data_IF_170893208579
#
_entry.id   IF_170893208579
#
_cell.length_a   1.000
_cell.length_b   1.000
_cell.length_c   1.000
_cell.angle_alpha   90.00
_cell.angle_beta   90.00
_cell.angle_gamma   90.00
#
_symmetry.space_group_name_H-M   'P 1'
#
loop_
_entity.id
_entity.type
_entity.pdbx_description
1 polymer ?
#
# COMPACT_ATOMS: atom_id res chain seq x y z
N UNK A 1 -43.56 29.27 -11.28
CA UNK A 1 -44.07 28.08 -10.54
C UNK A 1 -42.89 27.25 -11.36
N UNK A 2 -41.90 26.94 -10.42
CA UNK A 2 -40.66 25.97 -11.02
C UNK A 2 -41.00 24.82 -10.24
N UNK A 3 -40.80 23.57 -11.40
CA UNK A 3 -40.83 22.31 -11.19
C UNK A 3 -39.85 21.70 -10.48
N UNK A 4 -39.46 21.04 -9.63
CA UNK A 4 -39.08 20.51 -8.99
C UNK A 4 -37.85 19.46 -9.70
N UNK A 5 -36.85 19.84 -10.11
CA UNK A 5 -35.71 18.75 -10.92
C UNK A 5 -35.58 17.62 -9.70
N UNK A 6 -36.16 16.53 -10.10
CA UNK A 6 -35.57 15.06 -9.79
C UNK A 6 -34.36 15.05 -10.44
N UNK A 7 -33.44 15.34 -9.66
CA UNK A 7 -31.66 15.30 -9.62
C UNK A 7 -31.70 13.46 -9.56
N UNK A 8 -31.37 13.17 -10.98
CA UNK A 8 -31.52 11.61 -10.61
C UNK A 8 -30.33 11.04 -9.89
N UNK A 9 -30.27 10.40 -9.47
CA UNK A 9 -29.46 9.70 -8.22
C UNK A 9 -29.52 8.15 -9.38
N UNK A 10 -28.60 7.72 -9.90
CA UNK A 10 -28.63 7.23 -11.21
C UNK A 10 -28.07 5.84 -9.85
N UNK A 11 -28.58 5.23 -9.30
CA UNK A 11 -28.42 4.18 -8.57
C UNK A 11 -27.22 3.49 -9.40
N UNK A 12 -25.53 3.18 -8.05
CA UNK A 12 -24.58 2.04 -8.68
C UNK A 12 -25.15 1.00 -8.51
N UNK A 13 -26.07 0.25 -8.56
CA UNK A 13 -26.55 -1.00 -8.35
C UNK A 13 -26.41 -1.94 -9.37
N UNK A 14 -25.87 -1.91 -10.22
CA UNK A 14 -25.48 -2.58 -11.25
C UNK A 14 -23.73 -2.47 -11.68
N UNK A 15 -22.95 -1.67 -11.08
CA UNK A 15 -21.06 -2.00 -11.14
C UNK A 15 -20.94 -3.06 -10.52
N UNK A 16 -20.64 -4.16 -11.10
CA UNK A 16 -20.18 -5.52 -10.74
C UNK A 16 -18.63 -5.25 -11.18
N UNK A 17 -18.16 -4.71 -9.85
CA UNK A 17 -16.63 -4.91 -9.63
C UNK A 17 -15.94 -6.61 -10.22
N UNK A 18 -15.27 -6.22 -11.23
CA UNK A 18 -14.61 -7.73 -11.44
C UNK A 18 -13.97 -8.09 -10.13
N UNK A 19 -13.69 -9.58 -9.80
CA UNK A 19 -13.52 -9.91 -8.33
C UNK A 19 -11.79 -9.39 -8.57
N UNK A 20 -11.24 -9.10 -7.59
CA UNK A 20 -9.59 -8.93 -7.43
C UNK A 20 -9.13 -9.85 -8.25
N UNK A 21 -8.30 -9.47 -8.70
CA UNK A 21 -7.18 -10.21 -9.45
C UNK A 21 -6.64 -10.93 -8.32
N UNK A 22 -6.66 -12.24 -7.89
CA UNK A 22 -5.55 -13.25 -7.42
C UNK A 22 -4.30 -13.81 -7.93
N UNK A 23 -3.35 -13.56 -7.28
CA UNK A 23 -2.05 -14.49 -7.83
C UNK A 23 -2.34 -15.40 -8.03
N UNK A 24 -1.85 -16.69 -9.22
CA UNK A 24 -2.17 -18.30 -8.52
C UNK A 24 -0.76 -18.49 -7.71
N UNK A 25 -1.10 -19.23 -7.03
CA UNK A 25 -0.04 -20.19 -6.12
C UNK A 25 1.32 -20.08 -6.32
N UNK A 26 1.74 -20.65 -7.96
CA UNK A 26 2.84 -19.89 -8.02
C UNK A 26 3.53 -18.80 -8.44
N UNK A 27 2.82 -18.19 -9.17
CA UNK A 27 3.20 -16.74 -8.80
C UNK A 27 2.90 -15.56 -7.95
N UNK A 28 2.46 -16.26 -6.92
CA UNK A 28 2.43 -15.58 -5.25
C UNK A 28 3.69 -15.68 -5.08
N UNK A 29 4.40 -17.25 -4.65
CA UNK A 29 5.47 -17.76 -4.42
C UNK A 29 6.84 -16.82 -4.66
N UNK A 30 6.73 -17.19 -6.40
CA UNK A 30 7.49 -16.27 -7.12
C UNK A 30 8.13 -14.90 -6.89
N UNK A 31 6.68 -14.10 -6.70
CA UNK A 31 6.17 -12.57 -6.52
C UNK A 31 7.43 -12.35 -5.23
N UNK A 32 6.52 -13.69 -4.04
CA UNK A 32 6.99 -13.51 -2.74
C UNK A 32 8.83 -13.66 -2.77
N UNK A 33 9.08 -14.78 -3.58
CA UNK A 33 10.17 -14.63 -3.30
C UNK A 33 11.65 -13.63 -3.87
N UNK A 34 11.44 -13.03 -5.00
CA UNK A 34 11.78 -12.10 -5.77
C UNK A 34 11.60 -10.83 -4.84
N UNK A 35 10.35 -10.56 -3.73
CA UNK A 35 10.19 -9.09 -3.37
C UNK A 35 11.61 -9.42 -2.01
N UNK A 36 11.77 -10.90 -1.53
CA UNK A 36 12.82 -11.01 -0.49
C UNK A 36 13.49 -10.97 -0.84
N UNK A 37 14.25 -11.52 -2.16
CA UNK A 37 15.54 -11.21 -2.65
C UNK A 37 16.04 -9.49 -2.88
N UNK A 38 15.32 -9.40 -3.61
CA UNK A 38 15.37 -7.76 -3.33
C UNK A 38 15.51 -7.04 -2.48
N UNK A 39 14.82 -7.28 -1.29
CA UNK A 39 15.05 -6.58 0.49
C UNK A 39 16.53 -6.68 0.60
N UNK A 40 16.38 -7.88 0.54
CA UNK A 40 17.89 -8.88 1.15
C UNK A 40 18.90 -8.47 0.59
N UNK A 41 19.09 -8.00 -0.66
CA UNK A 41 20.15 -7.48 -1.51
C UNK A 41 20.40 -5.63 -1.17
N UNK A 42 19.16 -4.83 -0.83
CA UNK A 42 19.35 -3.61 -1.02
C UNK A 42 19.21 -3.16 0.86
N UNK A 43 18.29 -3.90 1.19
CA UNK A 43 18.19 -3.11 2.71
C UNK A 43 19.40 -2.80 2.78
N UNK A 44 20.70 -3.76 3.47
CA UNK A 44 21.97 -3.25 3.76
C UNK A 44 22.37 -2.20 3.15
N UNK A 45 22.34 -1.84 1.67
CA UNK A 45 23.08 -1.07 0.97
C UNK A 45 22.49 0.58 1.41
N UNK A 46 21.11 0.74 2.12
CA UNK A 46 20.88 2.10 2.21
C UNK A 46 21.58 3.01 3.56
N UNK A 47 22.09 4.08 2.82
CA UNK A 47 22.60 4.85 3.73
C UNK A 47 21.80 5.52 5.03
N UNK A 48 22.10 5.35 6.23
CA UNK A 48 21.46 5.24 7.51
C UNK A 48 21.48 6.95 7.95
N UNK A 49 21.64 8.32 7.05
CA UNK A 49 22.05 9.33 7.08
C UNK A 49 20.80 10.08 7.88
N UNK A 50 19.38 9.71 7.28
CA UNK A 50 18.23 10.46 7.85
C UNK A 50 17.34 9.65 8.58
N UNK A 51 17.61 8.76 9.04
CA UNK A 51 16.79 8.40 10.32
C UNK A 51 15.55 7.35 9.46
N UNK A 52 14.89 7.80 8.23
CA UNK A 52 13.96 7.09 7.68
C UNK A 52 14.79 6.12 6.56
N UNK A 53 14.34 4.74 6.69
CA UNK A 53 15.25 3.23 6.17
C UNK A 53 13.57 2.98 4.78
N UNK A 54 14.01 3.72 3.43
CA UNK A 54 12.75 3.20 2.16
C UNK A 54 12.97 1.38 2.18
N UNK A 55 13.74 0.77 2.46
CA UNK A 55 13.31 -0.65 1.98
C UNK A 55 13.25 -1.17 3.44
N UNK A 56 12.87 -0.63 4.71
CA UNK A 56 12.59 -1.63 5.82
C UNK A 56 11.44 -0.72 6.11
N UNK A 57 11.09 0.35 5.39
CA UNK A 57 9.37 0.20 5.21
C UNK A 57 8.66 -0.45 4.42
N UNK A 58 9.38 -0.86 2.64
CA UNK A 58 8.88 -1.88 2.19
C UNK A 58 8.79 -3.31 2.73
N UNK A 59 9.77 -3.68 3.48
CA UNK A 59 9.49 -5.09 4.36
C UNK A 59 8.73 -4.98 5.18
N UNK A 60 8.91 -3.45 5.99
CA UNK A 60 7.59 -4.08 7.12
C UNK A 60 6.21 -3.76 6.51
N UNK A 61 5.70 -2.75 5.27
CA UNK A 61 4.67 -2.73 4.93
C UNK A 61 4.66 -4.08 4.24
N UNK A 62 5.18 -4.92 3.93
CA UNK A 62 4.66 -6.66 3.19
C UNK A 62 4.50 -7.21 4.15
N UNK A 63 4.88 -7.36 5.21
CA UNK A 63 5.12 -8.23 6.66
C UNK A 63 3.55 -7.61 7.42
N UNK A 64 2.96 -6.57 7.35
CA UNK A 64 1.63 -5.86 7.99
C UNK A 64 0.67 -5.87 6.89
N UNK A 65 0.39 -6.22 5.95
CA UNK A 65 -0.62 -6.37 5.17
C UNK A 65 -1.69 -7.43 4.77
N UNK A 66 -2.55 -7.48 5.16
CA UNK A 66 -3.51 -8.98 5.60
C UNK A 66 -3.39 -9.42 3.53
N UNK A 67 -3.28 -8.30 2.39
CA UNK A 67 -3.57 -8.40 1.37
C UNK A 67 -2.26 -8.43 0.30
N UNK A 68 -1.59 -9.84 0.87
CA UNK A 68 -0.40 -10.51 0.02
C UNK A 68 -0.49 -10.02 -1.59
N UNK A 69 -1.43 -10.83 -2.21
CA UNK A 69 -1.73 -10.12 -3.37
C UNK A 69 -1.43 -9.30 -4.05
N UNK A 70 -2.60 -7.73 -3.66
CA UNK A 70 -2.94 -6.87 -4.46
C UNK A 70 -1.07 -5.59 -4.35
N UNK A 71 -0.59 -6.05 -2.79
CA UNK A 71 0.57 -5.27 -2.21
C UNK A 71 1.82 -5.96 -3.57
N UNK A 72 1.81 -7.02 -3.66
CA UNK A 72 3.00 -7.57 -4.78
C UNK A 72 3.08 -7.42 -6.24
N UNK A 73 1.27 -7.27 -6.60
CA UNK A 73 1.22 -6.37 -8.33
C UNK A 73 1.08 -5.15 -7.87
N UNK A 74 0.68 -4.14 -7.04
CA UNK A 74 1.25 -2.95 -6.69
C UNK A 74 2.56 -2.38 -6.85
N UNK A 75 3.30 -3.11 -6.08
CA UNK A 75 4.98 -2.91 -6.02
C UNK A 75 5.32 -3.42 -7.48
N UNK A 76 5.29 -4.74 -7.95
CA UNK A 76 6.02 -5.21 -9.49
C UNK A 76 5.37 -4.28 -10.65
N UNK A 77 4.53 -3.86 -10.65
CA UNK A 77 3.63 -3.44 -11.72
C UNK A 77 4.18 -1.52 -11.23
N UNK A 78 4.49 -1.33 -10.53
CA UNK A 78 5.50 0.58 -9.97
C UNK A 78 6.49 0.40 -10.20
N UNK A 79 7.07 -0.65 -10.17
CA UNK A 79 9.05 -1.04 -10.34
C UNK A 79 9.08 -1.30 -12.08
N UNK A 80 8.16 -1.47 -12.37
CA UNK A 80 8.16 -1.96 -13.81
C UNK A 80 7.98 -0.52 -14.96
N UNK A 81 6.73 0.10 -14.49
CA UNK A 81 6.27 1.65 -14.96
C UNK A 81 7.47 2.67 -14.80
N UNK A 82 8.05 2.68 -13.57
CA UNK A 82 9.00 3.69 -13.22
C UNK A 82 10.07 3.38 -14.25
N UNK A 83 10.87 1.98 -14.18
CA UNK A 83 12.24 1.82 -14.78
C UNK A 83 11.83 1.63 -16.59
N UNK A 84 10.62 1.44 -16.70
CA UNK A 84 10.65 1.47 -18.54
C UNK A 84 9.74 2.29 -19.06
N UNK A 85 8.77 2.78 -18.16
CA UNK A 85 8.04 3.78 -18.93
C UNK A 85 6.70 3.30 -19.55
N UNK A 86 6.57 2.32 -19.37
CA UNK A 86 5.48 1.27 -20.15
C UNK A 86 4.89 0.60 -19.41
N UNK A 87 3.37 0.77 -19.03
CA UNK A 87 2.43 -0.19 -18.01
C UNK A 87 2.02 -1.39 -18.82
N UNK A 88 2.34 -1.96 -19.94
CA UNK A 88 1.70 -2.67 -20.86
C UNK A 88 2.46 -4.11 -20.52
N UNK A 89 3.41 -4.39 -19.58
CA UNK A 89 3.68 -6.31 -19.38
C UNK A 89 3.40 -6.76 -18.45
N UNK A 90 3.67 -8.12 -18.54
CA UNK A 90 2.64 -8.91 -17.69
C UNK A 90 3.23 -8.94 -16.38
N UNK A 91 3.16 -9.30 -15.08
CA UNK A 91 3.57 -9.46 -13.68
C UNK A 91 4.69 -10.78 -13.95
N UNK A 92 4.27 -11.65 -14.95
CA UNK A 92 5.37 -13.08 -15.46
C UNK A 92 6.42 -12.20 -16.01
N UNK A 93 6.09 -11.83 -16.67
CA UNK A 93 7.58 -10.43 -17.67
C UNK A 93 8.40 -10.03 -16.93
N UNK A 94 7.66 -9.19 -15.88
CA UNK A 94 8.36 -8.26 -14.83
C UNK A 94 9.06 -9.48 -14.00
N UNK A 95 8.87 -10.18 -13.29
CA UNK A 95 9.52 -11.24 -12.29
C UNK A 95 10.31 -11.94 -13.57
N UNK A 96 10.43 -12.46 -14.28
CA UNK A 96 11.35 -12.58 -15.13
C UNK A 96 11.79 -11.81 -15.47
N UNK A 97 12.19 -10.43 -15.95
CA UNK A 97 13.03 -10.01 -15.92
C UNK A 97 14.25 -9.52 -15.01
N UNK A 98 13.41 -9.12 -13.77
CA UNK A 98 14.20 -8.68 -12.63
C UNK A 98 14.36 -10.19 -11.77
N UNK A 99 14.46 -11.28 -11.91
CA UNK A 99 14.77 -12.14 -11.92
C UNK A 99 16.39 -12.71 -11.68
N UNK A 100 17.43 -11.70 -12.94
CA UNK A 100 18.10 -11.46 -13.15
C UNK A 100 19.24 -10.59 -12.74
N UNK A 101 18.29 -9.77 -11.78
CA UNK A 101 18.91 -8.07 -11.57
C UNK A 101 20.12 -8.70 -10.60
N UNK A 102 20.92 -9.56 -10.27
CA UNK A 102 22.13 -9.85 -9.33
C UNK A 102 23.67 -9.80 -10.53
N UNK A 103 22.97 -10.12 -11.68
CA UNK A 103 23.92 -10.62 -12.68
C UNK A 103 24.10 -9.05 -14.01
N UNK A 104 23.08 -7.99 -13.13
CA UNK A 104 23.14 -6.21 -13.43
C UNK A 104 24.47 -5.71 -13.98
N UNK A 105 24.44 -5.17 -14.41
CA UNK A 105 25.59 -3.52 -14.55
C UNK A 105 24.75 -2.79 -13.08
N UNK A 106 26.45 -1.82 -13.04
CA UNK A 106 25.80 -1.37 -11.51
C UNK A 106 24.97 0.19 -11.59
N UNK A 107 24.92 0.44 -13.04
CA UNK A 107 23.81 1.23 -13.28
C UNK A 107 22.49 0.90 -13.00
N UNK A 108 22.23 -0.75 -14.16
CA UNK A 108 20.64 -1.04 -14.05
C UNK A 108 20.16 -1.39 -12.21
N UNK A 109 21.61 -1.72 -11.58
CA UNK A 109 21.14 -2.00 -10.20
C UNK A 109 21.01 -0.66 -9.58
N UNK A 110 21.73 -0.01 -9.66
CA UNK A 110 21.32 1.68 -9.28
C UNK A 110 20.21 2.24 -9.58
N UNK A 111 19.31 2.04 -11.12
CA UNK A 111 18.50 2.61 -11.10
C UNK A 111 16.95 1.67 -10.46
N UNK A 112 17.29 0.51 -10.18
CA UNK A 112 16.38 -0.48 -9.64
C UNK A 112 16.12 -0.02 -8.25
N UNK A 113 17.17 0.29 -7.30
CA UNK A 113 17.13 0.94 -6.36
C UNK A 113 16.80 1.88 -6.15
N UNK A 114 16.94 3.15 -7.18
CA UNK A 114 15.89 3.97 -6.99
C UNK A 114 14.67 4.19 -7.17
N UNK A 115 14.33 3.04 -8.00
CA UNK A 115 12.29 3.19 -8.19
C UNK A 115 11.72 2.27 -6.74
N UNK A 116 12.58 1.11 -6.32
CA UNK A 116 12.49 1.15 -4.86
C UNK A 116 12.35 1.92 -3.92
N UNK A 117 13.05 3.07 -3.72
CA UNK A 117 13.07 4.05 -3.11
C UNK A 117 11.89 5.21 -3.27
N UNK A 118 11.76 5.20 -4.65
CA UNK A 118 10.52 6.08 -5.30
C UNK A 118 9.45 5.14 -4.53
N UNK A 119 9.55 3.75 -4.69
CA UNK A 119 7.68 3.20 -4.55
C UNK A 119 7.65 3.03 -2.97
N UNK A 120 9.00 3.57 -1.86
CA UNK A 120 8.20 4.00 -0.78
C UNK A 120 7.90 5.14 -0.06
N UNK A 121 8.20 6.14 -1.13
CA UNK A 121 7.74 7.71 -1.29
C UNK A 121 6.41 7.89 -1.27
N UNK A 122 6.29 6.84 -2.38
CA UNK A 122 4.67 6.68 -3.26
C UNK A 122 3.75 6.19 -2.18
N UNK A 123 4.48 4.65 -1.42
CA UNK A 123 3.53 4.42 0.03
C UNK A 123 3.05 5.51 0.86
N UNK A 124 4.63 6.18 0.89
CA UNK A 124 4.80 7.58 2.63
C UNK A 124 3.35 8.28 1.64
N UNK A 125 3.53 9.23 0.46
CA UNK A 125 2.52 10.50 0.37
C UNK A 125 1.24 9.60 0.00
N UNK A 126 0.46 8.21 -0.37
CA UNK A 126 -0.42 7.98 -0.60
C UNK A 126 -1.61 7.26 0.62
N UNK A 127 -0.36 6.65 1.10
CA UNK A 127 -1.17 5.46 2.49
C UNK A 127 -1.05 6.33 3.79
N UNK A 128 0.41 6.65 4.19
CA UNK A 128 0.76 6.51 5.45
C UNK A 128 0.21 8.01 5.49
N UNK A 129 0.81 9.04 4.38
CA UNK A 129 0.58 10.87 5.35
C UNK A 129 -0.82 10.97 5.34
N UNK A 130 -1.80 10.70 4.46
CA UNK A 130 -3.40 10.90 4.68
C UNK A 130 -3.70 10.39 5.87
N UNK A 131 -3.51 9.10 6.32
CA UNK A 131 -3.44 8.74 7.92
C UNK A 131 -3.48 9.64 8.97
N UNK A 132 -1.91 9.86 8.73
CA UNK A 132 -1.13 11.47 9.82
C UNK A 132 -2.41 12.09 10.14
N UNK A 133 -3.01 12.76 8.86
CA UNK A 133 -3.33 13.88 8.90
C UNK A 133 -5.37 13.73 9.54
N UNK A 134 -5.57 12.58 9.24
CA UNK A 134 -6.73 11.95 9.47
C UNK A 134 -7.30 11.50 11.06
N UNK A 135 -5.56 11.26 11.72
CA UNK A 135 -5.46 10.85 12.89
C UNK A 135 -5.82 12.44 14.13
N UNK A 136 -5.22 13.71 13.57
CA UNK A 136 -5.39 14.77 14.53
C UNK A 136 -6.49 15.02 14.33
N UNK A 137 -7.54 14.46 13.67
CA UNK A 137 -8.89 15.02 13.24
C UNK A 137 -10.20 14.19 14.14
N UNK A 138 -9.74 13.13 15.09
CA UNK A 138 -11.17 11.90 15.95
C UNK A 138 -11.04 12.41 17.19
N UNK A 139 -11.38 13.39 17.71
CA UNK A 139 -11.98 13.44 18.60
C UNK A 139 -12.91 12.32 18.96
N UNK A 140 -12.91 11.27 19.46
CA UNK A 140 -13.80 10.05 19.52
C UNK A 140 -14.44 10.54 21.06
N UNK A 141 -15.56 11.27 20.93
CA UNK A 141 -16.30 11.67 22.11
C UNK A 141 -16.50 10.29 22.61
N UNK A 142 -15.94 9.69 23.80
CA UNK A 142 -16.04 8.90 24.64
C UNK A 142 -17.54 9.06 25.44
N UNK A 143 -18.54 8.06 24.87
CA UNK A 143 -19.80 8.16 25.31
C UNK A 143 -19.66 7.98 26.94
N UNK A 144 -19.68 9.61 27.38
CA UNK A 144 -19.97 9.89 28.64
C UNK A 144 -21.06 9.94 29.37
N UNK A 145 -22.03 8.79 29.19
CA UNK A 145 -23.44 8.69 29.51
C UNK A 145 -23.61 7.09 30.31
N UNK A 146 -22.91 6.69 30.66
CA UNK A 146 -23.30 5.57 31.81
C UNK A 146 -22.20 5.57 33.06
N UNK A 147 -22.36 6.49 34.12
CA UNK A 147 -21.56 6.58 35.68
C UNK A 147 -23.00 7.45 35.97
N UNK A 148 -23.90 7.52 36.34
CA UNK A 148 -24.65 8.17 37.49
C UNK A 148 -25.91 7.36 38.01
N UNK A 149 -25.26 6.61 38.80
CA UNK A 149 -26.14 6.45 40.19
C UNK A 149 -26.87 6.75 40.98
N UNK A 150 -28.50 6.61 40.45
CA UNK A 150 -29.10 7.77 41.67
C UNK A 150 -29.50 7.17 42.77
N UNK A 151 -28.21 7.69 43.69
CA UNK A 151 -28.40 7.48 45.14
C UNK A 151 -29.27 8.82 45.87
N UNK A 152 -30.92 8.37 45.72
CA UNK A 152 -31.80 8.91 46.09
C UNK A 152 -31.67 8.50 47.80
N UNK A 153 -31.23 9.48 48.70
CA UNK A 153 -31.28 9.42 50.26
C UNK A 153 -32.51 9.71 50.97
N UNK A 154 -33.22 9.60 51.38
CA UNK A 154 -34.30 10.51 52.40
C UNK A 154 -33.77 11.33 53.43
N UNK A 155 -34.57 12.59 53.40
CA UNK A 155 -34.83 13.18 54.86
C UNK A 155 -36.20 14.68 54.54
N UNK A 156 -36.93 14.68 54.84
CA UNK A 156 -37.37 14.37 56.18
C UNK A 156 -38.81 14.18 56.31
#
# INVERSE_FOLDING_TARGET
MAVPHHRHRTSLEGVIFPPPRRLSPEEHDEATKLFNSLIEHFEPLQASNKGYKPLTLLRLTKGGVSVGDEFLELFFTFIQCDRLGVPETTLAETLASLRSFQGWTSEEQHELSQSLVEFSYFLMDNFYLPLKSLAAKTPQPTPAFLSRPDLRVETN
#
